data_IF_319455587447
#
_entry.id   IF_319455587447
#
_cell.length_a   1.000
_cell.length_b   1.000
_cell.length_c   1.000
_cell.angle_alpha   90.00
_cell.angle_beta   90.00
_cell.angle_gamma   90.00
#
_symmetry.space_group_name_H-M   'P 1'
#
loop_
_entity.id
_entity.type
_entity.pdbx_description
1 polymer ?
#
# COMPACT_ATOMS: atom_id res chain seq x y z
N UNK A 1 26.55 50.61 4.80
CA UNK A 1 24.66 50.04 4.02
C UNK A 1 25.28 49.01 3.41
N UNK A 2 25.44 47.42 3.66
CA UNK A 2 25.67 46.23 3.17
C UNK A 2 24.76 45.53 4.44
N UNK A 3 23.88 44.74 4.34
CA UNK A 3 23.18 43.75 4.87
C UNK A 3 23.66 42.53 3.93
N UNK A 4 24.11 41.83 4.66
CA UNK A 4 24.31 40.44 4.22
C UNK A 4 23.16 39.48 4.11
N UNK A 5 22.57 39.48 2.79
CA UNK A 5 21.64 38.76 2.04
C UNK A 5 22.00 37.19 2.56
N UNK A 6 21.71 36.54 3.54
CA UNK A 6 21.37 35.05 3.64
C UNK A 6 20.13 34.47 3.09
N UNK A 7 20.41 34.44 1.66
CA UNK A 7 19.46 33.36 1.13
C UNK A 7 19.97 31.71 1.65
N UNK A 8 19.26 31.84 2.75
CA UNK A 8 18.90 30.43 3.39
C UNK A 8 18.33 29.74 2.12
N UNK A 9 18.78 28.70 1.39
CA UNK A 9 18.30 27.83 0.75
C UNK A 9 17.35 27.22 1.60
N UNK A 10 16.54 27.61 1.75
CA UNK A 10 15.17 26.57 2.34
C UNK A 10 15.11 24.97 1.28
N UNK A 11 15.97 24.16 2.17
CA UNK A 11 16.11 22.89 1.76
C UNK A 11 14.59 21.75 2.16
N UNK A 12 13.44 22.54 0.84
CA UNK A 12 12.23 21.73 1.44
C UNK A 12 12.20 20.09 1.48
N UNK A 13 12.41 19.58 2.39
CA UNK A 13 11.90 18.80 2.92
C UNK A 13 11.34 18.00 2.11
N UNK A 14 10.96 16.61 1.89
CA UNK A 14 10.09 15.38 1.68
C UNK A 14 9.39 14.74 0.66
N UNK A 15 9.57 15.56 -0.73
CA UNK A 15 8.77 14.56 -1.58
C UNK A 15 9.78 13.25 -2.21
N UNK A 16 11.01 13.34 -2.06
CA UNK A 16 11.50 12.44 -2.87
C UNK A 16 11.44 10.80 -2.03
N UNK A 17 10.95 10.73 -1.06
CA UNK A 17 10.93 9.56 0.01
C UNK A 17 9.38 8.89 -0.66
N UNK A 18 8.49 9.77 -1.28
CA UNK A 18 7.29 9.52 -1.95
C UNK A 18 7.48 9.01 -3.10
N UNK A 19 8.53 9.48 -3.79
CA UNK A 19 8.85 9.51 -5.31
C UNK A 19 9.70 7.82 -5.66
N UNK A 20 10.33 7.79 -4.28
CA UNK A 20 11.42 6.25 -4.52
C UNK A 20 10.09 5.74 -3.79
N UNK A 21 9.24 5.57 -3.03
CA UNK A 21 7.98 4.46 -2.88
C UNK A 21 6.85 4.23 -4.06
N UNK A 22 6.49 4.93 -4.44
CA UNK A 22 5.78 5.02 -5.94
C UNK A 22 6.47 4.13 -7.39
N UNK A 23 8.14 4.46 -7.34
CA UNK A 23 9.04 4.07 -8.48
C UNK A 23 9.08 2.29 -7.95
N UNK A 24 9.20 1.97 -6.70
CA UNK A 24 8.97 0.85 -6.26
C UNK A 24 7.54 0.05 -6.57
N UNK A 25 6.62 0.57 -5.94
CA UNK A 25 5.51 0.06 -6.26
C UNK A 25 5.50 -0.32 -8.07
N UNK A 26 5.58 0.71 -8.48
CA UNK A 26 5.95 0.89 -10.10
C UNK A 26 6.19 -0.43 -10.52
N UNK A 27 7.58 -0.64 -10.33
CA UNK A 27 8.53 -1.59 -10.38
C UNK A 27 7.55 -3.16 -10.26
N UNK A 28 7.06 -3.14 -8.61
CA UNK A 28 6.54 -4.25 -8.07
C UNK A 28 5.20 -4.73 -9.30
N UNK A 29 4.18 -3.44 -9.63
CA UNK A 29 3.51 -3.76 -10.60
C UNK A 29 3.71 -4.18 -12.36
N UNK A 30 4.89 -3.84 -12.47
CA UNK A 30 5.45 -4.12 -13.62
C UNK A 30 5.88 -5.23 -13.96
N UNK A 31 6.33 -5.96 -12.22
CA UNK A 31 7.16 -7.53 -12.34
C UNK A 31 5.26 -8.25 -12.35
N UNK A 32 4.53 -8.02 -11.70
CA UNK A 32 3.37 -8.33 -11.53
C UNK A 32 2.53 -8.79 -12.68
N UNK A 33 2.56 -7.79 -14.00
CA UNK A 33 1.94 -7.48 -15.40
C UNK A 33 3.12 -8.60 -15.99
N UNK A 34 3.93 -8.40 -16.07
CA UNK A 34 4.90 -9.61 -16.57
C UNK A 34 4.81 -11.20 -16.43
N UNK A 35 4.67 -11.23 -15.02
CA UNK A 35 4.24 -12.55 -14.64
C UNK A 35 2.88 -13.03 -15.44
N UNK A 36 1.87 -12.20 -15.17
CA UNK A 36 0.41 -12.47 -15.32
C UNK A 36 0.29 -12.51 -17.25
N UNK A 37 1.37 -12.09 -17.58
CA UNK A 37 1.34 -12.22 -19.20
C UNK A 37 1.92 -13.09 -19.72
N UNK A 38 3.33 -14.17 -19.19
CA UNK A 38 4.13 -14.77 -19.30
C UNK A 38 3.37 -16.38 -18.79
N UNK A 39 2.44 -16.27 -18.05
CA UNK A 39 1.88 -18.06 -17.33
C UNK A 39 2.83 -18.50 -16.48
N UNK A 40 4.35 -17.63 -15.96
CA UNK A 40 5.59 -18.77 -15.71
C UNK A 40 5.01 -19.45 -14.46
N UNK A 41 3.94 -19.05 -13.47
CA UNK A 41 3.81 -19.41 -12.01
C UNK A 41 2.45 -20.49 -12.37
N UNK A 42 1.81 -20.96 -13.27
CA UNK A 42 0.48 -21.63 -13.89
C UNK A 42 -0.52 -20.84 -12.70
N UNK A 43 -0.57 -22.56 -11.80
CA UNK A 43 -1.69 -22.66 -10.79
C UNK A 43 -1.22 -21.07 -9.45
N UNK A 44 0.05 -20.79 -9.14
CA UNK A 44 0.67 -20.15 -8.46
C UNK A 44 0.07 -18.87 -8.77
N UNK A 45 0.01 -18.35 -9.93
CA UNK A 45 -0.34 -17.15 -10.25
C UNK A 45 -1.35 -15.98 -8.96
N UNK A 46 -2.36 -17.27 -9.22
CA UNK A 46 -3.34 -16.58 -8.05
C UNK A 46 -2.74 -15.90 -7.02
N UNK A 47 -2.31 -17.05 -5.92
CA UNK A 47 -1.83 -16.69 -4.18
C UNK A 47 -0.84 -15.82 -4.64
N UNK A 48 0.18 -15.52 -5.44
CA UNK A 48 0.93 -14.56 -5.60
C UNK A 48 0.53 -13.44 -5.98
N UNK A 49 -0.48 -13.15 -7.12
CA UNK A 49 -0.88 -11.27 -7.12
C UNK A 49 -1.25 -11.26 -5.99
N UNK A 50 -2.09 -12.45 -5.41
CA UNK A 50 -3.06 -11.51 -3.71
C UNK A 50 -1.70 -11.11 -3.08
N UNK A 51 -0.78 -11.99 -2.78
CA UNK A 51 0.50 -11.57 -1.61
C UNK A 51 0.92 -10.01 -1.69
N UNK A 52 0.89 -9.87 -3.39
CA UNK A 52 1.87 -8.85 -4.31
C UNK A 52 0.01 -7.58 -4.36
N UNK A 53 -0.38 -7.97 -3.68
CA UNK A 53 -1.65 -6.85 -3.79
C UNK A 53 -1.43 -6.48 -2.81
N UNK A 54 -1.56 -7.51 -1.75
CA UNK A 54 -1.81 -6.76 -0.49
C UNK A 54 -0.48 -6.42 0.45
N UNK A 55 0.71 -6.97 -0.25
CA UNK A 55 1.94 -5.76 0.10
C UNK A 55 1.82 -4.56 -0.30
N UNK A 56 1.11 -4.03 -1.59
CA UNK A 56 1.16 -3.25 -1.99
C UNK A 56 0.40 -2.04 -1.60
N UNK A 57 -0.87 -2.68 -0.90
CA UNK A 57 -1.94 -1.92 -0.11
C UNK A 57 -1.39 -2.30 1.26
N UNK A 58 -0.41 -2.31 1.92
CA UNK A 58 0.48 -1.90 3.54
C UNK A 58 1.09 -1.32 2.97
N UNK A 59 2.10 -1.01 1.79
CA UNK A 59 2.59 0.16 1.15
C UNK A 59 1.68 1.54 1.23
N UNK A 60 1.08 1.46 0.44
CA UNK A 60 0.44 2.61 0.51
C UNK A 60 -0.19 3.37 1.32
N UNK A 61 -0.95 2.22 2.02
CA UNK A 61 -1.42 2.73 3.71
C UNK A 61 -0.41 3.28 4.33
N UNK A 62 1.06 2.56 4.76
CA UNK A 62 1.70 3.29 5.53
C UNK A 62 1.99 4.37 5.43
N UNK A 63 2.80 4.90 3.75
CA UNK A 63 2.99 6.18 3.70
C UNK A 63 2.46 6.56 2.95
N UNK A 64 1.41 6.48 1.84
CA UNK A 64 0.90 7.38 1.47
C UNK A 64 -0.40 7.84 1.78
N UNK A 65 -0.90 7.28 2.65
CA UNK A 65 -2.30 7.52 3.40
C UNK A 65 -1.60 8.17 4.90
N UNK A 66 -0.34 8.69 5.05
CA UNK A 66 0.38 8.97 6.36
C UNK A 66 0.39 8.65 7.25
N UNK A 67 -0.33 7.26 7.58
CA UNK A 67 -0.07 6.47 9.20
C UNK A 67 0.78 6.32 9.95
N UNK A 68 1.92 5.98 9.28
CA UNK A 68 3.43 5.87 9.69
C UNK A 68 4.00 6.96 10.33
N UNK A 69 3.50 8.38 9.34
CA UNK A 69 4.01 9.74 10.38
C UNK A 69 2.63 10.58 10.76
N UNK A 70 2.00 9.79 11.09
CA UNK A 70 0.63 10.39 11.68
C UNK A 70 0.37 9.67 13.25
N UNK A 71 -0.80 9.90 13.85
CA UNK A 71 -0.89 9.14 15.14
C UNK A 71 -1.71 8.51 14.71
N UNK A 72 -1.09 7.11 16.15
CA UNK A 72 -1.65 5.80 16.54
C UNK A 72 -3.24 5.85 16.58
N UNK A 73 -3.97 6.32 16.79
CA UNK A 73 -5.33 6.57 16.05
C UNK A 73 -5.96 6.47 15.27
N UNK A 74 -4.92 6.99 13.99
CA UNK A 74 -5.36 7.21 13.05
C UNK A 74 -5.53 5.01 12.26
N UNK A 75 -3.99 5.12 12.61
CA UNK A 75 -3.22 3.47 12.52
C UNK A 75 -4.42 2.40 12.62
N UNK A 76 -4.96 2.78 14.40
CA UNK A 76 -5.93 1.84 14.94
C UNK A 76 -7.16 1.91 14.19
N UNK A 77 -7.74 3.25 14.00
CA UNK A 77 -9.41 2.98 13.06
C UNK A 77 -8.86 2.74 11.58
N UNK A 78 -7.99 2.61 11.03
CA UNK A 78 -8.08 1.96 9.85
C UNK A 78 -7.65 0.08 9.70
N UNK A 79 -6.89 -0.69 10.87
CA UNK A 79 -6.72 -1.51 10.73
C UNK A 79 -8.16 -2.10 11.38
N UNK A 80 -8.32 -1.33 12.24
CA UNK A 80 -10.31 -1.78 12.75
C UNK A 80 -11.50 -2.03 11.78
N UNK A 81 -11.17 -0.81 11.07
CA UNK A 81 -12.32 -0.63 9.96
C UNK A 81 -11.98 -1.97 9.26
N UNK A 82 -10.47 -2.11 8.49
CA UNK A 82 -9.82 -3.21 8.05
C UNK A 82 -10.44 -4.93 8.07
N UNK A 83 -10.22 -4.74 9.71
CA UNK A 83 -10.27 -6.02 10.31
C UNK A 83 -12.12 -6.38 10.00
N UNK A 84 -13.08 -5.07 10.96
CA UNK A 84 -14.35 -5.37 10.76
C UNK A 84 -15.02 -5.74 9.25
N UNK A 85 -14.86 -4.70 8.35
CA UNK A 85 -14.64 -5.51 6.99
C UNK A 85 -14.66 -6.55 6.06
N UNK A 86 -13.37 -7.35 6.75
CA UNK A 86 -13.20 -8.23 6.18
C UNK A 86 -13.71 -9.59 7.25
N UNK A 87 -14.28 -9.24 8.45
CA UNK A 87 -14.74 -9.86 8.86
C UNK A 87 -16.51 -10.10 8.40
N UNK A 88 -16.76 -8.71 8.34
CA UNK A 88 -18.32 -8.69 7.78
C UNK A 88 -18.64 -9.33 6.58
N UNK A 89 -17.35 -9.58 5.47
CA UNK A 89 -17.47 -10.06 4.23
C UNK A 89 -17.16 -12.00 4.25
N UNK A 90 -16.89 -12.22 5.30
CA UNK A 90 -16.69 -13.43 5.67
C UNK A 90 -17.96 -14.31 6.51
N UNK A 91 -18.35 -13.48 7.61
CA UNK A 91 -19.73 -13.70 7.64
C UNK A 91 -20.52 -13.44 6.78
N UNK A 92 -20.61 -12.92 5.76
CA UNK A 92 -21.72 -12.68 4.67
C UNK A 92 -21.29 -14.49 3.56
N UNK A 93 -20.04 -14.36 3.12
CA UNK A 93 -19.86 -15.70 2.54
C UNK A 93 -20.46 -16.76 3.41
N UNK A 94 -19.83 -17.06 4.47
CA UNK A 94 -20.72 -18.27 4.85
C UNK A 94 -22.07 -18.25 5.21
N UNK A 95 -22.76 -17.43 5.24
CA UNK A 95 -24.27 -16.73 5.34
C UNK A 95 -24.68 -17.12 4.02
N UNK A 96 -24.23 -17.47 3.03
CA UNK A 96 -24.41 -17.76 1.94
C UNK A 96 -24.04 -19.12 1.31
N UNK A 97 -23.90 -20.04 2.48
CA UNK A 97 -22.86 -20.96 1.84
C UNK A 97 -21.81 -21.40 1.19
N UNK A 98 -21.28 -20.13 0.44
CA UNK A 98 -20.32 -20.04 -0.41
C UNK A 98 -19.41 -20.82 -0.49
N UNK A 99 -18.34 -20.69 0.97
CA UNK A 99 -17.56 -21.04 1.31
C UNK A 99 -17.63 -22.81 2.37
N UNK A 100 -19.14 -23.37 2.31
CA UNK A 100 -19.51 -24.33 3.58
C UNK A 100 -20.23 -25.15 2.29
N UNK A 101 -20.00 -25.01 1.30
CA UNK A 101 -21.04 -25.34 0.12
C UNK A 101 -20.29 -27.11 -0.19
#
# INVERSE_FOLDING_TARGET
>A
MTAPDHHQTSAHPTPMKYVAIAAVLFVVTAIEVAIVYMEFLGSLIIPVLVILSAGKFTVVVMFYMHLKFDNRLFSALFVGGLLLAMGVLITLLVLFRVIVG
#
